data_IF_827932925021
#
_entry.id   IF_827932925021
#
_cell.length_a   1.000
_cell.length_b   1.000
_cell.length_c   1.000
_cell.angle_alpha   90.00
_cell.angle_beta   90.00
_cell.angle_gamma   90.00
#
_symmetry.space_group_name_H-M   'P 1'
#
loop_
_entity.id
_entity.type
_entity.pdbx_description
1 polymer ?
#
# COMPACT_ATOMS: atom_id res chain seq x y z
N UNK A 1 1.60 10.42 1.19
CA UNK A 1 1.05 11.14 -0.40
C UNK A 1 1.85 12.85 -0.76
N UNK A 2 1.19 13.63 0.31
CA UNK A 2 1.33 14.70 0.25
C UNK A 2 3.13 15.44 -0.47
N UNK A 3 3.80 14.39 0.49
CA UNK A 3 5.25 14.22 0.53
C UNK A 3 5.60 14.09 -1.16
N UNK A 4 5.47 12.92 -1.25
CA UNK A 4 6.16 12.19 -2.83
C UNK A 4 5.06 11.95 -3.71
N UNK A 5 4.01 12.27 -3.48
CA UNK A 5 2.89 11.88 -4.22
C UNK A 5 2.43 9.98 -4.60
N UNK A 6 1.32 9.94 -5.48
CA UNK A 6 0.97 8.16 -5.33
C UNK A 6 1.64 7.43 -6.10
N UNK A 7 2.75 7.80 -7.31
CA UNK A 7 3.58 7.57 -8.05
C UNK A 7 4.84 6.82 -7.58
N UNK A 8 5.64 7.53 -5.72
CA UNK A 8 6.77 7.31 -5.82
C UNK A 8 5.96 6.26 -4.30
N UNK A 9 5.14 6.04 -4.34
CA UNK A 9 4.55 5.52 -2.56
C UNK A 9 4.12 3.77 -2.76
N UNK A 10 4.24 3.31 -2.06
CA UNK A 10 3.98 1.71 -2.52
C UNK A 10 3.63 1.47 -1.06
N UNK A 11 2.66 0.27 -0.53
CA UNK A 11 2.26 -0.07 0.51
C UNK A 11 3.32 -1.91 0.78
N UNK A 12 2.92 -2.02 1.78
CA UNK A 12 4.07 -3.34 2.68
C UNK A 12 3.22 -3.00 3.82
N UNK A 13 3.07 -4.50 4.41
CA UNK A 13 2.70 -4.71 5.45
C UNK A 13 3.79 -5.12 6.71
N UNK A 14 5.12 -5.23 6.29
CA UNK A 14 5.92 -5.27 7.70
C UNK A 14 5.96 -6.82 7.94
N UNK A 15 5.36 -7.76 7.53
CA UNK A 15 5.14 -8.89 8.09
C UNK A 15 6.35 -9.43 8.40
N UNK A 16 6.81 -10.27 8.95
CA UNK A 16 5.72 -11.40 10.12
C UNK A 16 6.28 -10.06 11.46
N UNK A 17 6.69 -8.67 11.56
CA UNK A 17 7.35 -7.84 12.49
C UNK A 17 5.99 -7.44 13.22
N UNK A 18 5.03 -6.66 12.44
CA UNK A 18 3.63 -6.17 12.69
C UNK A 18 2.61 -7.36 13.08
N UNK A 19 3.25 -8.59 12.97
CA UNK A 19 2.15 -9.48 13.95
C UNK A 19 2.22 -9.15 15.55
N UNK A 20 2.76 -8.48 15.82
CA UNK A 20 3.01 -8.43 17.56
C UNK A 20 2.21 -7.01 17.82
N UNK A 21 1.10 -6.45 16.68
CA UNK A 21 0.20 -5.52 16.95
C UNK A 21 -0.92 -5.25 16.44
N UNK A 22 -0.91 -6.24 14.75
CA UNK A 22 -2.25 -6.38 14.45
C UNK A 22 -2.23 -7.73 13.74
N UNK A 23 -3.41 -8.37 12.89
CA UNK A 23 -3.51 -9.28 12.11
C UNK A 23 -3.06 -8.92 11.04
N UNK A 24 -2.98 -9.96 9.76
CA UNK A 24 -2.31 -9.68 8.41
C UNK A 24 -3.46 -8.91 7.38
N UNK A 25 -5.03 -9.31 7.80
CA UNK A 25 -6.33 -8.81 7.56
C UNK A 25 -6.61 -7.34 8.27
N UNK A 26 -6.29 -7.22 9.23
CA UNK A 26 -6.69 -5.85 9.85
C UNK A 26 -5.28 -4.78 9.49
N UNK A 27 -4.15 -5.17 8.92
CA UNK A 27 -3.10 -4.45 8.01
C UNK A 27 -3.66 -3.86 6.73
N UNK A 28 -3.88 -5.32 5.67
CA UNK A 28 -4.53 -4.92 4.67
C UNK A 28 -5.87 -4.16 4.54
N UNK A 29 -6.96 -4.08 4.86
CA UNK A 29 -7.89 -3.88 5.23
C UNK A 29 -7.85 -2.67 5.46
N UNK A 30 -7.07 -1.92 6.74
CA UNK A 30 -6.97 -0.65 6.79
C UNK A 30 -6.72 0.31 5.86
N UNK A 31 -5.63 -0.14 5.35
CA UNK A 31 -4.64 0.23 4.07
C UNK A 31 -5.83 0.39 2.84
N UNK A 32 -6.57 -0.44 2.57
CA UNK A 32 -7.62 -0.32 1.62
C UNK A 32 -8.75 0.70 2.43
N UNK A 33 -9.15 0.97 3.53
CA UNK A 33 -10.50 1.95 3.88
C UNK A 33 -9.82 3.06 4.02
N UNK A 34 -8.26 3.90 4.43
CA UNK A 34 -7.70 4.81 4.07
C UNK A 34 -7.39 5.49 2.67
N UNK A 35 -7.40 4.63 2.09
CA UNK A 35 -7.39 5.05 0.15
C UNK A 35 -9.02 4.80 -0.41
N UNK A 36 -9.40 4.91 0.39
CA UNK A 36 -11.05 4.56 -0.74
C UNK A 36 -11.38 5.75 -1.33
N UNK A 37 -10.80 6.54 -1.17
CA UNK A 37 -11.52 7.99 -1.62
C UNK A 37 -10.54 8.10 -3.43
N UNK A 38 -9.25 7.60 -3.06
CA UNK A 38 -8.44 7.91 -4.67
C UNK A 38 -9.01 6.96 -5.97
N UNK A 39 -8.59 7.44 -6.82
CA UNK A 39 -9.18 7.04 -7.80
C UNK A 39 -8.46 5.31 -8.22
N UNK A 40 -9.50 4.46 -8.97
CA UNK A 40 -8.72 3.58 -8.76
C UNK A 40 -7.45 3.36 -9.42
N UNK A 41 -7.33 3.71 -10.51
CA UNK A 41 -5.64 3.63 -10.81
C UNK A 41 -4.44 4.34 -9.82
N UNK A 42 -4.98 5.25 -9.10
CA UNK A 42 -3.68 5.38 -7.98
C UNK A 42 -3.59 4.82 -7.07
N UNK A 43 -4.91 3.67 -6.46
CA UNK A 43 -5.07 2.54 -5.88
C UNK A 43 -3.86 1.42 -6.55
N UNK A 44 -4.23 0.77 -7.84
CA UNK A 44 -3.28 0.05 -8.34
C UNK A 44 -2.11 0.17 -8.15
N UNK A 45 -1.76 1.52 -8.54
CA UNK A 45 -0.34 2.16 -8.26
C UNK A 45 0.29 1.74 -6.78
N UNK A 46 -0.29 2.37 -5.43
CA UNK A 46 -0.23 1.96 -4.41
C UNK A 46 0.42 0.56 -3.94
N UNK A 47 -1.00 -0.18 -4.34
CA UNK A 47 -1.11 -1.71 -4.12
C UNK A 47 -0.52 -2.51 -4.94
N UNK A 48 0.24 -2.22 -6.18
CA UNK A 48 0.35 -3.12 -7.30
C UNK A 48 1.92 -2.32 -8.09
N UNK A 49 1.24 -1.54 -8.74
CA UNK A 49 2.37 -0.98 -10.27
C UNK A 49 3.04 -0.35 -9.87
N UNK A 50 4.06 0.30 -8.50
CA UNK A 50 5.22 1.37 -8.29
C UNK A 50 6.20 0.09 -7.91
N UNK A 51 5.31 -0.83 -7.03
CA UNK A 51 6.20 -1.98 -6.31
C UNK A 51 6.59 -2.82 -7.68
N UNK A 52 5.70 -3.45 -8.60
CA UNK A 52 6.38 -3.97 -10.21
C UNK A 52 7.37 -3.38 -10.81
N UNK A 53 6.91 -1.81 -10.81
CA UNK A 53 8.23 -0.91 -12.02
C UNK A 53 9.39 -0.75 -11.25
N UNK A 54 9.29 -0.50 -9.44
CA UNK A 54 10.58 0.02 -9.47
C UNK A 54 11.02 -1.32 -8.71
N UNK A 55 10.89 -2.73 -8.51
CA UNK A 55 11.63 -3.92 -8.75
C UNK A 55 12.15 -4.72 -9.83
N UNK A 56 11.23 -4.23 -10.86
CA UNK A 56 11.24 -4.78 -12.26
C UNK A 56 10.98 -5.78 -12.61
N UNK A 57 9.55 -5.74 -11.82
CA UNK A 57 8.69 -7.53 -11.55
C UNK A 57 8.13 -7.87 -12.75
#
# INVERSE_FOLDING_TARGET
IAAFGVERSMFATNFPVDKLFSSFDAIVNAFKEITIAYPHEERLALFHDNAARFYRL
#
